data_IF_752707635291
#
_entry.id   IF_752707635291
#
_cell.length_a   1.000
_cell.length_b   1.000
_cell.length_c   1.000
_cell.angle_alpha   90.00
_cell.angle_beta   90.00
_cell.angle_gamma   90.00
#
_symmetry.space_group_name_H-M   'P 1'
#
loop_
_entity.id
_entity.type
_entity.pdbx_description
1 polymer ?
#
# COMPACT_ATOMS: atom_id res chain seq x y z
N UNK A 1 15.30 6.35 -22.49
CA UNK A 1 15.81 6.11 -21.18
C UNK A 1 14.50 5.69 -20.29
N UNK A 2 14.61 4.39 -19.96
CA UNK A 2 13.77 3.49 -19.36
C UNK A 2 13.50 4.12 -18.27
N UNK A 3 11.78 4.27 -17.79
CA UNK A 3 11.66 4.69 -16.95
C UNK A 3 11.50 3.38 -16.07
N UNK A 4 12.07 2.96 -14.87
CA UNK A 4 11.69 2.31 -14.05
C UNK A 4 10.30 1.80 -13.30
N UNK A 5 9.35 1.14 -14.02
CA UNK A 5 8.38 1.11 -13.39
C UNK A 5 8.53 0.09 -12.50
N UNK A 6 8.06 0.20 -10.98
CA UNK A 6 8.07 -0.61 -9.93
C UNK A 6 6.51 -1.33 -9.82
N UNK A 7 5.91 -1.57 -10.76
CA UNK A 7 4.69 -2.12 -11.17
C UNK A 7 4.75 -3.57 -11.18
N UNK A 8 4.82 -4.31 -10.54
CA UNK A 8 4.41 -5.97 -10.17
C UNK A 8 3.20 -6.21 -10.02
N UNK A 9 2.19 -6.48 -11.53
CA UNK A 9 1.25 -6.91 -11.77
C UNK A 9 0.76 -8.07 -12.57
N UNK A 10 -0.39 -8.95 -11.94
CA UNK A 10 -0.96 -10.14 -12.09
C UNK A 10 -1.49 -10.12 -13.12
N UNK A 11 -1.08 -9.59 -14.66
CA UNK A 11 -2.18 -9.40 -16.06
C UNK A 11 -2.65 -10.00 -16.68
N UNK A 12 -3.21 -11.57 -15.56
CA UNK A 12 -3.73 -12.97 -16.13
C UNK A 12 -4.80 -12.98 -14.91
N UNK A 13 -5.68 -12.03 -14.76
CA UNK A 13 -7.18 -12.16 -13.82
C UNK A 13 -8.05 -11.75 -14.45
N UNK A 14 -9.11 -12.99 -14.79
CA UNK A 14 -10.05 -13.00 -15.29
C UNK A 14 -11.42 -12.64 -14.51
N UNK A 15 -10.85 -11.93 -13.39
CA UNK A 15 -11.82 -11.59 -12.51
C UNK A 15 -11.41 -10.17 -11.95
N UNK A 16 -12.26 -9.28 -12.18
CA UNK A 16 -12.50 -7.97 -12.14
C UNK A 16 -12.35 -6.66 -10.62
N UNK A 17 -11.91 -7.16 -10.03
CA UNK A 17 -11.63 -6.34 -8.72
C UNK A 17 -9.93 -6.53 -8.64
N UNK A 18 -9.52 -5.42 -8.60
CA UNK A 18 -7.85 -5.38 -8.88
C UNK A 18 -7.60 -4.88 -7.35
N UNK A 19 -6.79 -5.34 -6.52
CA UNK A 19 -6.05 -5.14 -5.53
C UNK A 19 -4.90 -4.34 -5.51
N UNK A 20 -4.61 -2.74 -5.68
CA UNK A 20 -3.38 -2.71 -5.54
C UNK A 20 -3.32 -2.03 -4.20
N UNK A 21 -2.16 -2.78 -3.57
CA UNK A 21 -1.21 -2.06 -2.40
C UNK A 21 -0.01 -1.05 -2.92
N UNK A 22 0.16 -0.18 -1.87
CA UNK A 22 1.53 0.37 -2.14
C UNK A 22 1.76 1.14 -0.81
N UNK A 23 3.09 1.77 -0.75
CA UNK A 23 4.09 1.99 0.00
C UNK A 23 5.43 1.92 -0.62
N UNK A 24 6.66 2.40 0.89
CA UNK A 24 7.97 1.87 0.81
C UNK A 24 8.39 0.91 0.77
N UNK A 25 9.44 0.47 -0.32
CA UNK A 25 9.90 -0.55 -0.07
C UNK A 25 10.56 -1.25 1.16
N UNK A 26 11.10 -2.17 1.35
CA UNK A 26 11.70 -2.39 2.67
C UNK A 26 10.86 -2.82 3.82
N UNK A 27 10.11 -4.02 3.65
CA UNK A 27 8.85 -4.99 4.17
C UNK A 27 8.66 -6.12 3.32
N UNK A 28 9.82 -6.51 2.59
CA UNK A 28 9.66 -7.90 1.94
C UNK A 28 9.01 -8.67 3.15
N UNK A 29 8.53 -9.40 2.50
CA UNK A 29 7.69 -9.80 1.21
C UNK A 29 6.63 -9.12 0.71
N UNK A 30 6.30 -8.03 2.30
CA UNK A 30 4.72 -7.12 1.48
C UNK A 30 5.89 -6.09 0.66
N UNK A 31 4.50 -5.52 -0.46
CA UNK A 31 3.22 -6.89 -1.12
C UNK A 31 3.77 -7.16 -2.50
N UNK A 32 4.76 -7.27 -2.89
CA UNK A 32 4.77 -7.81 -3.96
C UNK A 32 4.98 -9.29 -4.29
N UNK A 33 5.82 -9.92 -2.84
CA UNK A 33 4.90 -11.57 -2.27
C UNK A 33 3.75 -12.27 -1.85
N UNK A 34 2.94 -11.26 -1.66
CA UNK A 34 1.26 -11.40 -1.86
C UNK A 34 0.29 -11.48 -3.27
N UNK A 35 1.24 -10.30 -4.78
CA UNK A 35 0.68 -10.66 -5.91
C UNK A 35 0.92 -12.21 -6.10
N UNK A 36 -0.59 -11.96 -6.60
CA UNK A 36 -1.05 -13.71 -7.34
C UNK A 36 -2.26 -14.09 -7.25
N UNK A 37 -3.10 -15.18 -7.82
CA UNK A 37 -4.77 -15.69 -7.79
C UNK A 37 -4.73 -15.84 -6.43
N UNK A 38 -6.07 -15.62 -5.94
CA UNK A 38 -6.41 -15.63 -4.31
C UNK A 38 -5.66 -14.55 -3.28
N UNK A 39 -4.76 -13.47 -3.70
CA UNK A 39 -5.01 -12.50 -3.22
C UNK A 39 -4.90 -11.16 -3.81
N UNK A 40 -3.49 -10.54 -3.91
CA UNK A 40 -3.57 -9.11 -4.84
C UNK A 40 -3.24 -9.72 -6.41
N UNK A 41 -3.69 -8.34 -7.42
CA UNK A 41 -4.23 -8.56 -8.55
C UNK A 41 -2.30 -7.72 -8.75
N UNK A 42 -1.98 -6.41 -7.91
CA UNK A 42 -0.46 -6.05 -8.17
C UNK A 42 -0.05 -5.42 -6.98
N UNK A 43 1.33 -4.70 -7.24
CA UNK A 43 1.77 -3.98 -5.98
C UNK A 43 2.50 -3.01 -6.39
N UNK A 44 2.67 -1.73 -5.86
CA UNK A 44 2.66 -0.32 -6.50
C UNK A 44 4.42 -0.25 -5.90
N UNK A 45 5.39 -0.30 -6.19
CA UNK A 45 6.55 -0.61 -4.89
C UNK A 45 6.99 0.91 -4.94
N UNK A 46 7.16 1.61 -3.75
CA UNK A 46 7.97 2.89 -3.92
C UNK A 46 9.67 2.44 -3.35
N UNK A 47 10.15 3.30 -3.00
CA UNK A 47 11.93 3.71 -2.68
C UNK A 47 11.87 3.04 -1.69
N UNK A 48 12.66 2.48 -0.65
CA UNK A 48 13.01 2.31 0.89
C UNK A 48 12.69 3.19 1.42
N UNK A 49 11.27 3.02 2.26
CA UNK A 49 10.24 3.81 3.72
C UNK A 49 9.91 5.12 2.78
N UNK A 50 9.27 5.30 1.67
CA UNK A 50 9.00 6.12 0.93
C UNK A 50 7.57 5.87 0.19
N UNK A 51 6.61 6.53 -0.04
CA UNK A 51 5.77 6.31 -0.47
C UNK A 51 5.73 6.41 -2.23
N UNK A 52 5.26 5.68 -3.06
CA UNK A 52 5.27 5.48 -4.54
C UNK A 52 4.57 6.93 -4.66
N UNK A 53 5.15 7.29 -5.88
CA UNK A 53 4.63 8.66 -6.45
C UNK A 53 3.36 8.24 -7.02
N UNK A 54 2.60 9.95 -7.22
CA UNK A 54 1.05 10.02 -7.70
C UNK A 54 1.52 9.35 -9.34
N UNK A 55 2.51 9.94 -10.08
CA UNK A 55 2.24 9.34 -11.17
C UNK A 55 2.80 7.36 -11.46
N UNK A 56 3.64 6.64 -10.70
CA UNK A 56 3.44 5.30 -10.94
C UNK A 56 2.20 5.05 -10.36
N UNK A 57 1.51 5.05 -8.96
CA UNK A 57 -0.07 5.03 -8.56
C UNK A 57 -0.81 5.12 -9.91
N UNK A 58 -0.85 6.38 -10.15
CA UNK A 58 -1.82 6.31 -11.52
C UNK A 58 -1.60 5.82 -13.09
N UNK A 59 -0.25 5.35 -13.09
CA UNK A 59 -0.27 4.70 -14.38
C UNK A 59 -0.37 3.36 -13.88
N UNK A 60 -0.58 2.69 -12.39
CA UNK A 60 -1.00 1.02 -11.88
C UNK A 60 -1.82 1.18 -12.35
N UNK A 61 -3.21 2.50 -12.16
CA UNK A 61 -4.54 2.25 -11.81
C UNK A 61 -5.02 2.22 -13.57
N UNK A 62 -5.10 3.06 -14.28
CA UNK A 62 -4.32 3.05 -15.67
C UNK A 62 -4.47 1.22 -16.32
N UNK A 63 -3.39 1.30 -15.75
CA UNK A 63 -3.09 -0.72 -16.31
C UNK A 63 -3.65 -1.45 -15.94
N UNK A 64 -4.20 -1.77 -14.51
CA UNK A 64 -4.94 -2.46 -14.12
C UNK A 64 -6.36 -2.60 -13.98
N UNK A 65 -7.00 -0.84 -13.76
CA UNK A 65 -8.74 -0.97 -13.62
C UNK A 65 -9.62 -1.82 -14.17
N UNK A 66 -10.07 -2.61 -14.41
CA UNK A 66 -11.36 -3.99 -14.58
C UNK A 66 -12.76 -3.29 -14.68
N UNK A 67 -13.87 -3.50 -15.15
CA UNK A 67 -15.23 -2.98 -15.55
C UNK A 67 -15.78 -2.95 -14.10
N UNK A 68 -15.53 -3.56 -12.94
CA UNK A 68 -16.89 -3.23 -11.67
C UNK A 68 -15.28 -2.15 -11.03
N UNK A 69 -14.07 -2.24 -11.50
CA UNK A 69 -13.26 -1.36 -10.91
C UNK A 69 -12.05 -1.41 -10.31
N UNK A 70 -11.80 -0.96 -9.46
CA UNK A 70 -10.16 -1.27 -8.81
C UNK A 70 -10.31 -0.84 -7.05
N UNK A 71 -9.76 -1.65 -6.31
CA UNK A 71 -9.69 -1.16 -4.54
C UNK A 71 -8.14 -1.37 -4.40
N UNK A 72 -8.31 -0.27 -4.20
CA UNK A 72 -6.63 0.36 -3.57
C UNK A 72 -6.66 0.04 -1.95
N UNK A 73 -5.37 -0.69 -1.70
CA UNK A 73 -5.93 -0.71 0.28
C UNK A 73 -4.03 -0.18 0.58
N UNK A 74 -4.95 1.21 1.41
CA UNK A 74 -3.06 1.58 2.08
C UNK A 74 -3.17 1.87 3.27
N UNK A 75 -1.65 1.77 3.32
CA UNK A 75 -1.21 1.84 5.00
C UNK A 75 -1.73 2.75 5.64
N UNK A 76 -2.05 3.07 6.84
CA UNK A 76 -2.29 4.36 7.17
C UNK A 76 -1.13 5.05 7.72
N UNK A 77 -0.15 5.87 6.85
CA UNK A 77 1.12 6.74 6.53
C UNK A 77 0.44 7.80 5.85
N UNK A 78 1.17 9.10 5.88
CA UNK A 78 0.77 10.42 5.48
C UNK A 78 1.23 10.23 4.03
N UNK A 79 2.33 10.10 3.78
CA UNK A 79 2.87 10.04 2.59
C UNK A 79 1.60 9.28 1.90
N UNK A 80 1.64 7.88 2.04
CA UNK A 80 0.73 6.93 1.30
C UNK A 80 -0.75 7.55 1.33
N UNK A 81 -1.55 7.87 1.97
CA UNK A 81 -2.47 8.64 2.01
C UNK A 81 -2.56 10.13 1.19
N UNK A 82 -1.83 11.02 1.00
CA UNK A 82 -1.50 11.64 0.01
C UNK A 82 -1.47 11.17 -1.46
N UNK A 83 -0.68 10.28 -1.31
CA UNK A 83 0.00 10.02 -2.78
C UNK A 83 -1.54 9.24 -3.51
N UNK A 84 -1.69 8.07 -2.73
CA UNK A 84 -3.06 7.41 -3.21
C UNK A 84 -4.01 8.31 -3.60
N UNK A 85 -4.57 9.00 -2.59
CA UNK A 85 -5.58 10.24 -2.64
C UNK A 85 -5.42 10.76 -3.70
N UNK A 86 -4.52 11.60 -3.89
CA UNK A 86 -4.32 12.15 -5.61
C UNK A 86 -4.48 11.43 -6.90
N UNK A 87 -4.01 10.29 -6.74
CA UNK A 87 -4.01 9.23 -7.24
C UNK A 87 -5.33 9.10 -8.03
N UNK A 88 -5.78 8.40 -6.72
CA UNK A 88 -7.60 7.94 -7.03
C UNK A 88 -8.15 9.46 -7.53
N UNK A 89 -7.90 10.19 -7.20
CA UNK A 89 -8.98 11.59 -7.54
C UNK A 89 -8.90 11.82 -9.28
N UNK A 90 -7.48 11.89 -9.39
CA UNK A 90 -7.12 11.66 -11.00
C UNK A 90 -7.54 10.45 -11.64
N UNK A 91 -7.21 9.06 -11.15
CA UNK A 91 -7.80 8.16 -11.88
C UNK A 91 -9.70 8.39 -12.23
N UNK A 92 -10.61 8.83 -11.04
CA UNK A 92 -11.91 9.13 -11.22
C UNK A 92 -11.87 10.25 -12.52
N UNK A 93 -11.07 11.12 -12.06
CA UNK A 93 -11.49 12.34 -13.73
C UNK A 93 -11.36 12.11 -14.95
N UNK A 94 -10.78 10.60 -15.14
CA UNK A 94 -10.77 9.70 -16.19
C UNK A 94 -11.63 8.73 -16.40
N UNK A 95 -12.54 9.05 -15.69
CA UNK A 95 -13.76 7.43 -15.63
C UNK A 95 -13.54 6.24 -14.95
N UNK A 96 -12.15 6.16 -14.22
CA UNK A 96 -11.96 5.18 -14.01
C UNK A 96 -12.71 4.60 -12.36
N UNK A 97 -13.17 3.64 -12.42
CA UNK A 97 -13.75 3.32 -10.87
C UNK A 97 -12.87 2.83 -10.02
N UNK A 98 -12.65 3.73 -9.13
CA UNK A 98 -11.33 3.57 -8.06
C UNK A 98 -12.08 3.80 -6.62
N UNK A 99 -11.67 3.01 -5.95
CA UNK A 99 -12.10 3.06 -4.69
C UNK A 99 -10.75 2.57 -3.56
N UNK A 100 -10.70 3.46 -2.24
CA UNK A 100 -9.61 3.13 -1.65
C UNK A 100 -9.93 2.73 -0.25
N UNK A 101 -9.30 1.96 0.58
CA UNK A 101 -9.87 1.68 2.14
C UNK A 101 -7.91 1.94 2.92
N UNK A 102 -8.04 2.37 3.85
CA UNK A 102 -6.94 2.83 4.67
C UNK A 102 -7.12 1.22 5.71
N UNK A 103 -5.97 0.61 6.15
CA UNK A 103 -5.49 0.25 6.77
C UNK A 103 -4.94 1.01 8.15
N UNK A 104 -5.39 0.49 9.68
CA UNK A 104 -5.01 1.31 10.18
C UNK A 104 -5.32 0.26 11.83
N UNK A 105 -4.57 -0.95 11.84
CA UNK A 105 -4.52 -2.00 12.29
C UNK A 105 -3.31 -1.82 13.52
N UNK A 106 -2.93 -0.80 13.96
CA UNK A 106 -2.17 -0.78 14.85
C UNK A 106 -2.22 -0.36 15.99
N UNK A 107 -2.83 -1.00 16.93
CA UNK A 107 -3.12 -0.26 18.45
C UNK A 107 -2.27 0.19 19.18
N UNK A 108 -0.99 -0.23 19.23
CA UNK A 108 0.40 0.21 20.53
C UNK A 108 0.23 1.80 20.41
N UNK A 109 -0.34 2.66 19.39
CA UNK A 109 -0.43 3.95 20.00
C UNK A 109 -2.38 4.56 20.27
N UNK A 110 -1.97 5.22 21.55
CA UNK A 110 -3.41 5.95 22.15
C UNK A 110 -4.22 6.30 21.07
N UNK A 111 -5.19 6.17 21.21
CA UNK A 111 -5.98 6.91 20.59
C UNK A 111 -6.11 9.01 20.49
N UNK A 112 -5.23 9.69 19.63
CA UNK A 112 -5.21 10.89 19.42
C UNK A 112 -3.66 11.34 19.46
N UNK A 113 -2.94 9.89 19.78
CA UNK A 113 -1.91 10.31 19.42
C UNK A 113 -1.34 9.86 17.74
N UNK A 114 -0.48 11.27 17.22
CA UNK A 114 0.20 10.51 15.76
C UNK A 114 -0.68 11.48 15.08
N UNK A 115 -0.74 12.17 14.06
CA UNK A 115 -0.80 13.24 13.35
C UNK A 115 -2.18 12.40 12.00
N UNK A 116 -2.38 11.27 12.17
CA UNK A 116 -3.15 9.56 11.14
C UNK A 116 -4.19 9.24 11.82
N UNK A 117 -3.93 8.68 13.24
CA UNK A 117 -4.14 7.83 13.97
C UNK A 117 -3.30 6.90 14.14
N UNK A 118 -3.93 5.21 13.47
CA UNK A 118 -3.54 3.93 14.34
C UNK A 118 -2.90 3.58 12.84
N UNK A 119 -0.94 3.08 12.85
CA UNK A 119 -0.70 2.97 11.65
C UNK A 119 -1.27 1.21 10.60
N UNK A 120 -1.02 1.49 9.87
CA UNK A 120 -1.09 0.08 8.83
C UNK A 120 -0.10 -0.65 8.98
N UNK A 121 -0.25 -1.69 9.53
CA UNK A 121 1.02 -2.72 9.28
C UNK A 121 0.70 -4.07 9.59
N UNK A 122 0.88 -5.13 9.76
CA UNK A 122 1.42 -6.78 9.53
C UNK A 122 -0.36 -7.26 9.41
N UNK A 123 -1.46 -6.75 9.71
CA UNK A 123 -2.83 -6.56 9.99
C UNK A 123 -3.14 -7.29 8.40
N UNK A 124 -2.47 -5.65 7.60
CA UNK A 124 -2.92 -5.47 6.01
C UNK A 124 -3.31 -6.63 5.35
N UNK A 125 -2.26 -8.10 6.01
CA UNK A 125 -1.83 -9.38 5.20
C UNK A 125 -3.38 -9.99 5.22
N UNK A 126 -3.76 -10.28 6.05
CA UNK A 126 -5.55 -10.64 6.32
C UNK A 126 -6.19 -9.82 5.25
N UNK A 127 -6.02 -8.90 5.69
CA UNK A 127 -7.00 -8.02 4.47
C UNK A 127 -6.87 -8.68 3.01
N UNK A 128 -5.57 -8.49 2.56
CA UNK A 128 -4.88 -9.01 1.11
C UNK A 128 -5.80 -10.25 1.11
N UNK A 129 -5.72 -11.12 1.99
CA UNK A 129 -6.19 -13.01 1.72
C UNK A 129 -7.95 -13.28 1.28
N UNK A 130 -8.08 -11.96 2.98
CA UNK A 130 -9.56 -12.17 2.46
C UNK A 130 -10.05 -11.63 1.13
N UNK A 131 -9.77 -10.25 0.57
CA UNK A 131 -10.46 -9.97 -0.42
C UNK A 131 -10.04 -10.49 -1.75
N UNK A 132 -9.10 -11.18 -1.83
CA UNK A 132 -8.44 -11.86 -2.63
C UNK A 132 -9.14 -13.39 -3.33
N UNK A 133 -10.29 -13.25 -2.36
CA UNK A 133 -11.24 -14.47 -2.15
C UNK A 133 -12.42 -14.19 -3.05
N UNK A 134 -12.71 -12.80 -3.17
CA UNK A 134 -13.87 -11.92 -3.84
C UNK A 134 -13.14 -11.11 -5.10
N UNK A 135 -12.54 -11.90 -6.06
CA UNK A 135 -12.42 -10.80 -7.63
C UNK A 135 -13.04 -10.52 -8.37
N UNK A 136 -14.27 -11.00 -7.94
CA UNK A 136 -15.24 -10.21 -9.19
C UNK A 136 -16.62 -9.58 -8.64
N UNK A 137 -16.20 -9.08 -6.98
CA UNK A 137 -17.02 -8.69 -6.78
C UNK A 137 -17.68 -6.74 -7.22
N UNK A 138 -18.44 -5.90 -6.89
CA UNK A 138 -18.58 -5.31 -7.34
C UNK A 138 -17.53 -4.12 -6.41
N UNK A 139 -16.93 -2.90 -7.05
CA UNK A 139 -15.78 -1.71 -6.31
C UNK A 139 -16.63 -1.48 -4.44
N UNK A 140 -17.49 -0.87 -4.75
CA UNK A 140 -18.40 -0.37 -3.44
C UNK A 140 -19.10 -1.06 -2.58
N UNK A 141 -19.49 -2.57 -3.04
CA UNK A 141 -19.96 -3.79 -1.53
C UNK A 141 -18.21 -4.36 -1.10
N UNK A 142 -17.15 -4.38 -2.03
CA UNK A 142 -15.46 -4.53 -1.33
C UNK A 142 -15.53 -3.30 -0.72
N UNK A 143 -15.15 -2.53 -0.98
CA UNK A 143 -14.69 -1.24 0.18
C UNK A 143 -15.38 -1.33 1.13
N UNK A 144 -16.70 -1.49 1.15
CA UNK A 144 -17.92 -1.64 2.57
C UNK A 144 -17.43 -2.46 3.17
N UNK A 145 -17.16 -3.96 2.86
CA UNK A 145 -17.15 -5.51 3.53
C UNK A 145 -15.42 -5.32 3.77
N UNK A 146 -14.44 -4.28 3.12
CA UNK A 146 -13.31 -4.38 3.94
C UNK A 146 -13.48 -3.46 5.05
N UNK A 147 -13.60 -2.40 5.03
CA UNK A 147 -14.08 -1.60 6.41
C UNK A 147 -14.29 -2.07 7.57
N UNK A 148 -15.47 -3.00 6.94
CA UNK A 148 -15.72 -3.41 8.40
C UNK A 148 -14.57 -4.78 8.75
N UNK A 149 -13.80 -5.51 7.85
CA UNK A 149 -13.00 -6.01 8.16
C UNK A 149 -11.82 -5.27 8.93
N UNK A 150 -11.41 -4.42 9.03
CA UNK A 150 -10.58 -3.30 9.38
C UNK A 150 -10.32 -3.21 10.75
N UNK A 151 -12.13 -2.82 11.23
CA UNK A 151 -12.35 -2.90 12.46
C UNK A 151 -12.16 -3.55 13.43
N UNK A 152 -11.81 -4.92 12.59
CA UNK A 152 -11.86 -6.45 13.94
C UNK A 152 -10.39 -7.21 13.33
N UNK A 153 -9.33 -6.09 12.82
CA UNK A 153 -8.36 -6.51 12.73
C UNK A 153 -6.89 -5.68 13.89
N UNK A 154 -7.00 -5.81 14.74
CA UNK A 154 -5.99 -5.49 16.01
C UNK A 154 -4.59 -6.04 15.60
N UNK A 155 -3.51 -5.01 15.62
CA UNK A 155 -2.47 -5.25 16.12
C UNK A 155 -1.23 -5.01 16.50
N UNK A 156 -0.67 -5.22 17.70
CA UNK A 156 0.17 -4.64 18.50
C UNK A 156 1.53 -4.98 18.37
N UNK A 157 2.66 -3.90 17.79
CA UNK A 157 4.23 -4.34 18.00
C UNK A 157 5.06 -3.63 18.81
N UNK A 158 6.17 -4.50 19.14
CA UNK A 158 7.29 -4.29 20.31
C UNK A 158 8.70 -5.00 19.11
N UNK A 159 9.39 -4.24 19.46
CA UNK A 159 10.25 -3.97 18.91
C UNK A 159 11.52 -3.89 19.83
N UNK A 160 13.10 -4.97 19.90
CA UNK A 160 13.81 -5.25 20.55
C UNK A 160 15.32 -4.26 20.14
N UNK A 161 15.25 -3.81 18.64
CA UNK A 161 16.07 -3.23 17.91
C UNK A 161 16.08 -2.75 16.80
N UNK A 162 16.51 -1.49 16.63
CA UNK A 162 15.96 -0.59 15.00
C UNK A 162 16.37 -1.40 14.06
N UNK A 163 15.91 -1.25 12.60
CA UNK A 163 16.70 -1.25 11.47
C UNK A 163 17.58 -0.42 11.07
N UNK A 164 18.52 -0.89 10.07
CA UNK A 164 19.26 -0.28 8.84
C UNK A 164 19.12 0.54 7.76
N UNK A 165 19.17 1.67 7.88
CA UNK A 165 18.60 1.57 5.79
C UNK A 165 20.11 2.01 5.12
N UNK A 166 20.16 0.93 4.17
CA UNK A 166 21.39 1.43 3.25
C UNK A 166 20.41 2.80 2.65
N UNK A 167 21.10 3.84 2.40
CA UNK A 167 20.60 5.04 1.40
C UNK A 167 21.82 5.55 1.45
N UNK A 168 22.69 5.61 -0.50
CA UNK A 168 23.51 6.23 -0.32
C UNK A 168 23.09 7.36 -1.12
N UNK A 169 23.28 8.09 -0.23
CA UNK A 169 23.76 9.91 0.21
C UNK A 169 25.10 10.20 -0.93
N UNK A 170 24.98 10.51 -2.10
CA UNK A 170 25.96 11.05 -2.62
C UNK A 170 25.76 12.76 -2.61
N UNK A 171 26.31 13.05 -1.32
CA UNK A 171 27.07 14.23 -1.57
C UNK A 171 28.66 14.49 -1.34
N UNK A 172 29.23 14.88 -2.32
CA UNK A 172 30.85 15.08 -2.80
C UNK A 172 31.66 14.01 -1.72
N UNK A 173 32.07 13.03 -2.30
CA UNK A 173 33.52 12.44 -1.45
C UNK A 173 33.58 12.16 -0.25
N UNK A 174 32.11 11.76 0.96
CA UNK A 174 32.09 11.21 2.41
C UNK A 174 30.76 10.29 2.21
N UNK A 175 31.10 9.03 2.03
CA UNK A 175 29.57 8.32 2.12
C UNK A 175 29.54 8.15 3.92
N UNK A 176 28.33 9.22 4.22
CA UNK A 176 27.99 9.06 5.73
C UNK A 176 26.98 7.69 5.92
N UNK A 177 27.18 7.49 6.79
CA UNK A 177 26.07 6.52 6.90
C UNK A 177 25.39 7.18 8.58
N UNK A 178 24.37 7.26 8.36
CA UNK A 178 23.14 7.97 8.40
C UNK A 178 22.61 6.86 9.52
N UNK A 179 23.06 6.37 10.98
CA UNK A 179 22.30 5.72 12.19
C UNK A 179 22.12 6.91 13.38
N UNK A 180 20.32 6.92 12.77
CA UNK A 180 19.18 7.49 13.30
C UNK A 180 17.96 7.30 12.83
N UNK A 181 16.62 6.67 12.93
CA UNK A 181 15.60 7.17 13.52
C UNK A 181 14.69 5.92 13.91
N UNK A 182 14.44 5.97 14.97
CA UNK A 182 13.60 5.29 15.98
C UNK A 182 11.96 5.57 15.34
N UNK A 183 11.39 5.26 14.36
CA UNK A 183 9.69 4.99 14.28
C UNK A 183 9.65 3.66 13.66
N UNK A 184 8.80 2.21 14.32
CA UNK A 184 8.64 1.01 13.57
C UNK A 184 8.10 0.97 12.36
N UNK A 185 8.26 0.88 10.89
CA UNK A 185 7.64 0.81 9.74
C UNK A 185 7.37 -0.64 9.75
N UNK A 186 6.32 -0.86 9.83
CA UNK A 186 5.89 -2.26 9.43
C UNK A 186 4.73 -2.15 8.54
#
# INVERSE_FOLDING_TARGET
MSKHLSILACLNTLYYVIHLVGGGSGHEPAHAGFVGKGMLSGAILGNIFASPTVHSILAALRAAAGPPGVVVIVKNYTGDRINFGMAIEKARCEGINASMVIIDDDVALPPGVGITGGRGIAGTVLVHKILGRYPAAETEWLTHQTNIIIDHIYYATMHLETYTILATYTAHHTSLIMRHTTYAWI
#
